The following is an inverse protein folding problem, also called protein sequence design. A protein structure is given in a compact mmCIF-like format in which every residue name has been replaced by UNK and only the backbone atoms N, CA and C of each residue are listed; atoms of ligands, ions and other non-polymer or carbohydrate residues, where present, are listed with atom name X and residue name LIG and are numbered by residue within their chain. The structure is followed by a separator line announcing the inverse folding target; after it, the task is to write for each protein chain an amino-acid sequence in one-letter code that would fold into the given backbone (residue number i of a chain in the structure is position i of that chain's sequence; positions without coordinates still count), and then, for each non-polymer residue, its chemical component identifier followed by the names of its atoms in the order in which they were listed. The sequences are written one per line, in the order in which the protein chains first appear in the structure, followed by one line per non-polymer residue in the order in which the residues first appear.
data_IF_950235521292
#
_entry.id   IF_950235521292
#
_cell.length_a   1.000
_cell.length_b   1.000
_cell.length_c   1.000
_cell.angle_alpha   90.00
_cell.angle_beta   90.00
_cell.angle_gamma   90.00
#
_symmetry.space_group_name_H-M   'P 1'
#
loop_
_entity.id
_entity.type
_entity.pdbx_description
1 polymer ?
#
# COMPACT_ATOMS: atom_id res chain seq x y z
N UNK A 1 22.46 2.50 -14.89
CA UNK A 1 22.43 1.25 -14.53
C UNK A 1 20.75 0.48 -14.42
N UNK A 2 21.04 -0.63 -14.69
CA UNK A 2 19.39 -1.03 -14.43
C UNK A 2 18.81 -0.98 -13.06
N UNK A 3 17.38 -0.59 -12.80
CA UNK A 3 17.27 -0.72 -11.26
C UNK A 3 16.81 -1.99 -11.16
N UNK A 4 16.96 -2.64 -9.80
CA UNK A 4 16.81 -4.09 -9.60
C UNK A 4 15.38 -3.78 -8.97
N UNK A 5 15.17 -5.33 -9.17
CA UNK A 5 13.44 -5.36 -9.08
C UNK A 5 13.35 -5.34 -7.13
N UNK A 6 14.35 -5.34 -6.75
CA UNK A 6 14.62 -5.39 -5.06
C UNK A 6 14.06 -3.38 -4.87
N UNK A 7 15.19 -2.68 -5.49
CA UNK A 7 15.16 -1.48 -5.47
C UNK A 7 14.15 -0.26 -5.82
N UNK A 8 13.45 -0.92 -6.97
CA UNK A 8 12.39 -0.79 -7.13
C UNK A 8 11.11 -0.71 -6.18
N UNK A 9 11.10 -2.17 -5.52
CA UNK A 9 10.31 -2.57 -4.17
C UNK A 9 10.02 -1.45 -3.40
N UNK A 10 11.29 -1.40 -3.01
CA UNK A 10 11.76 -0.54 -1.74
C UNK A 10 11.16 0.93 -2.11
N UNK A 11 11.37 1.40 -3.60
CA UNK A 11 11.32 2.71 -3.50
C UNK A 11 9.28 3.08 -3.24
N UNK A 12 8.74 2.01 -4.03
CA UNK A 12 7.45 1.91 -3.89
C UNK A 12 7.09 1.97 -2.42
N UNK A 13 7.18 0.97 -1.51
CA UNK A 13 6.98 0.94 -0.12
C UNK A 13 7.53 1.92 0.80
N UNK A 14 8.54 2.65 0.09
CA UNK A 14 9.10 4.02 1.19
C UNK A 14 7.92 5.09 0.75
N UNK A 15 7.51 5.31 -0.55
CA UNK A 15 6.30 5.97 -0.84
C UNK A 15 5.35 6.18 -0.14
N UNK A 16 5.06 4.52 0.20
CA UNK A 16 3.38 4.42 0.36
C UNK A 16 3.72 4.62 2.29
N UNK A 17 4.85 4.54 3.29
CA UNK A 17 5.51 4.64 4.65
C UNK A 17 4.85 6.47 4.67
N UNK A 18 5.61 7.12 3.54
CA UNK A 18 5.79 8.59 3.62
C UNK A 18 4.56 9.46 3.45
N UNK A 19 3.66 8.89 2.33
CA UNK A 19 2.34 9.65 1.61
C UNK A 19 1.25 8.43 2.75
N UNK A 20 0.86 7.17 2.78
CA UNK A 20 -0.57 6.96 2.91
C UNK A 20 -0.27 7.10 4.88
N UNK A 21 0.84 6.37 5.37
CA UNK A 21 0.75 6.04 6.51
C UNK A 21 1.67 7.83 7.48
N UNK A 22 2.49 8.12 7.19
CA UNK A 22 2.90 9.32 7.48
C UNK A 22 1.99 10.88 7.51
N UNK A 23 1.36 10.57 6.39
CA UNK A 23 0.56 12.00 5.93
C UNK A 23 -0.65 11.97 5.89
N UNK A 24 -1.49 10.71 5.57
CA UNK A 24 -2.85 10.67 5.64
C UNK A 24 -3.16 10.75 4.04
N UNK A 25 -1.94 10.87 2.94
CA UNK A 25 -2.61 10.61 1.21
C UNK A 25 -3.40 9.68 0.71
N UNK A 26 -4.49 9.26 1.34
CA UNK A 26 -5.04 7.93 1.40
C UNK A 26 -5.49 7.72 -0.31
N UNK A 27 -5.52 8.36 -1.15
CA UNK A 27 -5.77 8.39 -2.27
C UNK A 27 -4.74 8.30 -3.30
N UNK A 28 -3.20 7.99 -2.77
CA UNK A 28 -2.23 7.36 -3.01
C UNK A 28 -2.44 5.88 -3.12
N UNK A 29 -2.79 5.26 -2.13
CA UNK A 29 -3.46 3.94 -2.38
C UNK A 29 -4.07 3.20 -3.44
N UNK A 30 -5.11 3.65 -4.66
CA UNK A 30 -5.17 3.96 -5.53
C UNK A 30 -4.41 3.55 -7.07
N UNK A 31 -3.64 4.41 -6.44
CA UNK A 31 -1.69 4.01 -7.49
C UNK A 31 -1.62 3.03 -6.99
N UNK A 32 -1.08 2.79 -5.74
CA UNK A 32 -0.06 1.35 -5.79
C UNK A 32 -0.34 0.21 -5.70
N UNK A 33 -1.84 0.07 -5.12
CA UNK A 33 -2.41 -1.05 -4.95
C UNK A 33 -3.21 -1.56 -5.82
N UNK A 34 -2.78 -3.09 -6.05
CA UNK A 34 -3.83 -3.49 -7.24
C UNK A 34 -5.15 -3.19 -6.58
N UNK A 35 -5.96 -3.29 -7.57
CA UNK A 35 -7.75 -3.90 -7.09
C UNK A 35 -7.88 -4.82 -6.12
N UNK A 36 -7.14 -6.40 -6.77
CA UNK A 36 -7.22 -8.00 -6.12
C UNK A 36 -6.47 -7.75 -5.30
N UNK A 37 -5.51 -6.69 -4.63
CA UNK A 37 -4.89 -7.07 -3.30
C UNK A 37 -5.39 -7.44 -2.13
N UNK A 38 -4.87 -8.46 -1.57
CA UNK A 38 -5.72 -9.25 -0.15
C UNK A 38 -4.69 -8.66 1.13
N UNK A 39 -5.14 -7.91 1.89
CA UNK A 39 -4.56 -7.04 3.10
C UNK A 39 -4.63 -8.68 4.36
N UNK A 40 -3.91 -9.33 4.89
CA UNK A 40 -3.98 -9.95 6.08
C UNK A 40 -4.07 -9.28 7.33
N UNK A 41 -3.69 -8.22 7.76
CA UNK A 41 -3.83 -7.40 8.71
C UNK A 41 -4.41 -8.38 9.89
N UNK A 42 -4.45 -8.85 10.71
CA UNK A 42 -5.07 -9.53 11.63
C UNK A 42 -6.10 -9.18 12.99
N UNK A 43 -6.15 -7.62 12.95
CA UNK A 43 -6.73 -7.11 13.53
C UNK A 43 -7.95 -6.48 13.09
N UNK A 44 -8.19 -6.82 11.53
CA UNK A 44 -9.40 -6.51 10.44
C UNK A 44 -9.45 -7.81 9.61
N UNK A 45 -10.05 -8.33 10.08
CA UNK A 45 -10.48 -10.04 9.36
C UNK A 45 -11.21 -9.75 8.23
N UNK A 46 -12.21 -8.64 8.33
CA UNK A 46 -13.25 -8.49 7.43
C UNK A 46 -13.23 -7.15 6.50
N UNK A 47 -11.87 -6.84 6.28
CA UNK A 47 -11.77 -5.99 5.53
C UNK A 47 -11.87 -6.21 4.03
N UNK A 48 -12.26 -5.48 3.00
CA UNK A 48 -12.58 -5.24 1.37
C UNK A 48 -10.98 -5.63 1.10
N UNK A 49 -11.10 -6.05 -0.21
CA UNK A 49 -9.81 -6.02 -1.27
C UNK A 49 -9.17 -5.31 -1.81
N UNK A 50 -8.01 -5.08 -1.99
CA UNK A 50 -7.41 -3.58 -3.13
C UNK A 50 -7.36 -2.65 -1.97
N UNK A 51 -7.29 -1.13 -3.01
CA UNK A 51 -6.79 0.32 -2.34
C UNK A 51 -7.82 0.54 -0.35
N UNK A 52 -8.94 0.14 -0.56
CA UNK A 52 -9.92 0.35 0.32
C UNK A 52 -9.45 -0.71 1.90
N UNK A 53 -8.63 -1.39 1.44
CA UNK A 53 -8.04 -2.01 2.46
C UNK A 53 -7.08 -1.50 2.96
N UNK A 54 -6.26 -1.04 2.36
CA UNK A 54 -4.84 0.03 3.24
C UNK A 54 -5.74 0.80 3.69
N UNK A 55 -6.75 1.95 3.71
CA UNK A 55 -7.37 2.82 3.76
C UNK A 55 -7.95 2.81 5.24
N UNK A 56 -8.09 1.48 4.98
CA UNK A 56 -8.94 1.00 6.51
C UNK A 56 -7.14 0.28 7.75
N UNK A 57 -6.65 0.49 7.24
CA UNK A 57 -5.71 -0.33 8.30
C UNK A 57 -4.44 0.84 8.04
N UNK A 58 -4.28 1.68 7.25
CA UNK A 58 -3.11 2.70 7.84
C UNK A 58 -3.81 3.75 8.72
#
# INVERSE_FOLDING_TARGET
MAVTMSEHNKRLVRRALEEIYAKGNFELANELVHPDFVDHEPAHPEQPTGPESVKQTA
#
